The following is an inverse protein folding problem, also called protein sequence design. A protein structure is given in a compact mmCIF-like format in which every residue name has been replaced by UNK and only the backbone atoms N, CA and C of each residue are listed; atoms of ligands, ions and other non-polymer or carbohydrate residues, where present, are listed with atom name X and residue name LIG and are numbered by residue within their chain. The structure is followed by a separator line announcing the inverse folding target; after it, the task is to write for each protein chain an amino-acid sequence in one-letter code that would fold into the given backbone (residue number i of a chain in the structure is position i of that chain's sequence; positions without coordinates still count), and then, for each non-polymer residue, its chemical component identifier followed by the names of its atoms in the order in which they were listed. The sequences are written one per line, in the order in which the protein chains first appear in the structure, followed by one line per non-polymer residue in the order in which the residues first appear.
data_IF_606245955511
#
_entry.id   IF_606245955511
#
_cell.length_a   1.000
_cell.length_b   1.000
_cell.length_c   1.000
_cell.angle_alpha   90.00
_cell.angle_beta   90.00
_cell.angle_gamma   90.00
#
_symmetry.space_group_name_H-M   'P 1'
#
loop_
_entity.id
_entity.type
_entity.pdbx_description
1 polymer ?
#
# COMPACT_ATOMS: atom_id res chain seq x y z
N UNK A 1 39.72 -8.61 21.64
CA UNK A 1 39.25 -8.99 20.56
C UNK A 1 38.26 -7.78 19.81
N UNK A 2 39.21 -7.56 18.73
CA UNK A 2 38.71 -6.24 18.14
C UNK A 2 37.64 -6.68 17.45
N UNK A 3 37.14 -5.76 17.99
CA UNK A 3 35.60 -5.41 17.11
C UNK A 3 35.97 -4.87 15.68
N UNK A 4 35.28 -4.79 14.09
CA UNK A 4 36.11 -4.51 13.33
C UNK A 4 35.87 -2.82 13.17
N UNK A 5 36.99 -1.85 13.22
CA UNK A 5 36.70 -0.80 13.49
C UNK A 5 35.52 -0.20 12.36
N UNK A 6 35.13 0.98 13.09
CA UNK A 6 34.63 1.84 12.06
C UNK A 6 35.64 2.48 10.47
N UNK A 7 36.66 2.53 11.06
CA UNK A 7 37.33 3.08 9.45
C UNK A 7 37.58 1.74 9.03
N UNK A 8 37.58 0.47 9.37
CA UNK A 8 37.75 -1.33 8.32
C UNK A 8 36.71 -1.06 7.81
N UNK A 9 35.19 -0.96 8.65
CA UNK A 9 34.19 -1.09 7.55
C UNK A 9 34.04 -0.02 6.38
N UNK A 10 34.57 1.34 6.70
CA UNK A 10 34.34 2.20 5.78
C UNK A 10 35.48 1.72 4.44
N UNK A 11 36.62 1.10 5.00
CA UNK A 11 37.48 1.24 3.76
C UNK A 11 36.77 -0.27 2.88
N UNK A 12 36.45 -1.25 3.70
CA UNK A 12 35.49 -2.48 2.92
C UNK A 12 34.92 -1.93 1.89
N UNK A 13 33.53 -1.32 2.74
CA UNK A 13 32.54 -0.37 1.74
C UNK A 13 33.42 0.82 -0.14
N UNK A 14 34.84 1.16 0.64
CA UNK A 14 35.06 1.65 -0.23
C UNK A 14 35.77 0.72 -1.37
N UNK A 15 36.19 -0.37 -0.99
CA UNK A 15 36.86 -1.67 -1.77
C UNK A 15 35.32 -1.98 -2.46
N UNK A 16 34.35 -2.11 -2.30
CA UNK A 16 33.86 -2.61 -3.38
C UNK A 16 33.13 -2.00 -4.77
N UNK A 17 33.54 -0.57 -4.44
CA UNK A 17 33.00 0.50 -5.27
C UNK A 17 33.76 0.41 -6.40
N UNK A 18 32.97 0.66 -7.07
CA UNK A 18 33.35 1.46 -8.82
C UNK A 18 33.21 2.34 -9.49
N UNK A 19 33.75 3.09 -10.11
CA UNK A 19 33.39 4.79 -10.97
C UNK A 19 33.10 3.85 -12.07
N UNK A 20 32.78 2.66 -12.83
CA UNK A 20 31.63 2.63 -13.88
C UNK A 20 30.73 1.74 -13.36
N UNK A 21 30.47 1.62 -12.49
CA UNK A 21 29.29 1.44 -10.96
C UNK A 21 28.10 2.18 -11.89
N UNK A 22 26.80 0.64 -11.97
CA UNK A 22 25.55 1.24 -12.32
C UNK A 22 24.66 1.61 -10.59
N UNK A 23 25.37 0.22 -9.84
CA UNK A 23 24.47 0.52 -8.51
C UNK A 23 24.54 1.63 -7.34
N UNK A 24 24.04 1.82 -6.60
CA UNK A 24 23.62 2.64 -5.73
C UNK A 24 22.99 2.43 -4.14
N UNK A 25 23.26 3.06 -3.53
CA UNK A 25 22.66 2.93 -2.10
C UNK A 25 21.75 4.15 -1.83
N UNK A 26 20.54 3.52 -1.73
CA UNK A 26 19.65 4.76 -0.73
C UNK A 26 18.66 3.83 0.61
N UNK A 27 18.35 5.38 1.40
CA UNK A 27 17.58 4.80 2.20
C UNK A 27 16.01 4.47 2.17
N UNK A 28 15.20 3.01 2.28
CA UNK A 28 14.04 2.79 1.98
C UNK A 28 12.93 4.13 1.66
N UNK A 29 12.84 4.78 3.11
CA UNK A 29 12.15 5.37 3.70
C UNK A 29 12.61 6.75 3.74
N UNK A 30 13.38 7.72 2.92
CA UNK A 30 13.86 8.89 2.85
C UNK A 30 14.46 9.24 1.56
N UNK A 31 14.95 7.86 0.63
CA UNK A 31 15.32 8.20 -0.27
C UNK A 31 16.86 8.98 -0.18
N UNK A 32 17.34 9.47 0.66
CA UNK A 32 18.49 9.72 1.28
C UNK A 32 19.55 8.32 0.89
N UNK A 33 20.95 8.92 0.55
CA UNK A 33 21.83 8.23 0.59
C UNK A 33 22.63 8.32 1.86
N UNK A 34 22.69 7.18 2.16
CA UNK A 34 23.29 6.34 4.06
C UNK A 34 25.07 6.90 3.51
N UNK A 35 25.81 7.29 4.59
CA UNK A 35 27.32 7.57 4.76
C UNK A 35 27.23 6.34 5.99
N UNK A 36 28.20 5.87 4.97
CA UNK A 36 29.28 6.13 4.14
C UNK A 36 29.77 5.87 2.62
N UNK A 37 28.24 5.43 2.56
CA UNK A 37 28.05 4.95 0.77
C UNK A 37 27.49 6.14 0.06
N UNK A 38 27.44 7.15 0.68
CA UNK A 38 26.60 8.44 -0.35
C UNK A 38 26.84 8.48 -1.86
N UNK A 39 28.12 8.54 -1.63
CA UNK A 39 28.79 8.83 -2.87
C UNK A 39 29.85 8.04 -3.88
N UNK A 40 29.26 6.59 -3.38
CA UNK A 40 29.68 5.10 -4.07
C UNK A 40 28.65 4.75 -4.94
N UNK A 41 29.51 3.87 -5.89
CA UNK A 41 28.72 3.35 -6.67
C UNK A 41 29.59 1.77 -7.34
N UNK A 42 28.36 1.05 -7.65
CA UNK A 42 29.13 -0.44 -7.15
C UNK A 42 28.26 -1.07 -9.01
N UNK A 43 29.29 -1.95 -9.23
CA UNK A 43 29.32 -2.48 -10.61
C UNK A 43 28.12 -3.84 -11.13
N UNK A 44 28.18 -4.52 -9.74
CA UNK A 44 26.82 -4.98 -9.61
C UNK A 44 26.07 -5.60 -8.67
N UNK A 45 24.60 -5.99 -8.66
CA UNK A 45 24.14 -5.82 -7.41
C UNK A 45 24.33 -6.89 -6.43
N UNK A 46 25.46 -7.78 -6.69
CA UNK A 46 26.10 -8.22 -5.38
C UNK A 46 26.85 -7.76 -4.64
N UNK A 47 27.76 -6.89 -5.05
CA UNK A 47 28.55 -6.14 -4.92
C UNK A 47 28.07 -4.81 -4.42
N UNK A 48 27.04 -4.29 -4.34
CA UNK A 48 25.72 -3.50 -4.33
C UNK A 48 25.34 -3.65 -2.69
N UNK A 49 24.85 -5.58 -2.53
CA UNK A 49 24.12 -5.63 -1.63
C UNK A 49 25.27 -5.98 -0.21
N UNK A 50 26.54 -6.37 -0.75
CA UNK A 50 27.52 -6.58 -0.07
C UNK A 50 28.05 -5.39 0.68
N UNK A 51 27.86 -3.59 -0.03
CA UNK A 51 27.97 -2.71 0.85
C UNK A 51 26.96 -2.09 1.40
N UNK A 52 26.02 -2.80 1.33
CA UNK A 52 24.57 -1.70 1.95
C UNK A 52 24.89 -2.59 3.64
N UNK A 53 24.89 -4.40 3.52
CA UNK A 53 24.95 -4.74 4.69
C UNK A 53 25.98 -3.80 5.69
N UNK A 54 27.12 -3.99 4.94
CA UNK A 54 28.14 -3.00 5.67
C UNK A 54 27.80 -2.11 6.24
N UNK A 55 27.23 -0.98 5.29
CA UNK A 55 26.67 0.19 5.69
C UNK A 55 25.63 0.33 7.04
N UNK A 56 24.80 -0.93 6.87
CA UNK A 56 23.98 -1.07 8.03
C UNK A 56 24.94 -1.24 9.19
N UNK A 57 26.40 -2.24 8.63
CA UNK A 57 26.74 -2.70 10.08
C UNK A 57 27.65 -1.61 10.02
N UNK A 58 28.21 -0.56 9.61
CA UNK A 58 28.62 0.99 10.21
C UNK A 58 27.42 1.41 10.78
N UNK A 59 26.66 1.35 10.37
CA UNK A 59 25.42 2.61 11.83
C UNK A 59 25.40 2.00 12.82
N UNK A 60 25.31 1.00 12.81
CA UNK A 60 24.73 -0.05 13.80
C UNK A 60 25.88 -0.05 15.08
N UNK A 61 27.52 0.12 14.69
CA UNK A 61 28.75 0.36 15.26
C UNK A 61 28.73 1.92 15.80
N UNK A 62 28.37 2.84 14.98
CA UNK A 62 27.93 4.29 14.95
C UNK A 62 27.67 4.64 15.97
N UNK A 63 26.10 3.77 16.23
CA UNK A 63 24.92 3.98 16.95
C UNK A 63 25.37 3.86 18.53
N UNK A 64 26.68 2.79 18.88
CA UNK A 64 27.05 3.11 20.07
C UNK A 64 27.79 4.21 20.62
N UNK A 65 28.26 5.19 19.57
CA UNK A 65 28.94 6.50 19.75
C UNK A 65 27.91 7.74 19.56
N UNK A 66 27.12 7.49 18.68
CA UNK A 66 26.07 8.35 18.73
C UNK A 66 24.70 7.84 18.51
N UNK A 67 24.26 7.87 19.69
CA UNK A 67 22.67 7.46 19.72
C UNK A 67 21.90 7.70 19.27
N UNK A 68 22.00 9.19 18.71
CA UNK A 68 20.65 9.49 17.66
C UNK A 68 20.88 9.22 15.78
N UNK A 69 21.85 8.44 16.09
CA UNK A 69 22.27 8.25 14.52
C UNK A 69 20.86 7.42 14.12
N UNK A 70 20.37 8.36 12.95
CA UNK A 70 19.06 7.34 12.36
C UNK A 70 19.31 5.57 11.76
N UNK A 71 17.73 5.32 12.18
CA UNK A 71 17.61 4.08 11.64
C UNK A 71 17.59 3.88 9.99
N UNK A 72 18.34 3.55 9.01
CA UNK A 72 17.95 3.63 8.01
C UNK A 72 18.05 1.71 7.20
N UNK A 73 16.90 1.89 6.23
CA UNK A 73 16.88 0.53 5.34
C UNK A 73 17.32 0.73 4.13
N UNK A 74 19.09 0.23 3.77
CA UNK A 74 19.86 0.39 2.69
C UNK A 74 18.86 -0.53 1.91
N UNK A 75 18.49 -0.17 0.56
CA UNK A 75 17.80 -0.63 -0.45
C UNK A 75 19.16 -0.24 -2.04
N UNK A 76 19.09 -1.47 -2.55
CA UNK A 76 20.19 -0.96 -3.68
C UNK A 76 19.08 -0.69 -4.74
N UNK A 77 19.53 0.69 -5.80
CA UNK A 77 19.50 0.78 -6.85
C UNK A 77 19.40 0.55 -8.09
N UNK A 78 19.67 0.78 -9.12
CA UNK A 78 20.32 0.54 -10.52
C UNK A 78 20.00 2.19 -11.21
N UNK A 79 21.06 2.44 -11.61
CA UNK A 79 21.12 3.80 -12.97
C UNK A 79 20.75 3.37 -13.89
N UNK A 80 19.58 3.80 -14.59
CA UNK A 80 18.84 3.76 -15.35
C UNK A 80 19.93 4.00 -16.63
N UNK A 81 20.29 3.28 -17.51
CA UNK A 81 21.07 3.89 -18.77
C UNK A 81 20.89 5.40 -19.16
N UNK A 82 19.32 5.43 -19.54
CA UNK A 82 18.96 6.98 -20.01
C UNK A 82 18.99 8.21 -19.36
N UNK A 83 19.33 8.52 -18.36
CA UNK A 83 19.63 9.88 -17.51
C UNK A 83 20.69 10.03 -16.85
N UNK A 84 21.77 10.49 -17.69
CA UNK A 84 22.95 10.98 -17.08
C UNK A 84 22.39 12.18 -15.71
N UNK A 85 21.91 11.66 -14.25
CA UNK A 85 22.09 12.77 -13.33
C UNK A 85 23.29 13.35 -13.15
N UNK A 86 23.71 14.29 -13.84
CA UNK A 86 25.19 15.21 -13.54
C UNK A 86 24.69 16.28 -12.36
N UNK A 87 25.08 15.93 -11.28
CA UNK A 87 24.73 17.52 -10.09
C UNK A 87 25.54 18.63 -10.36
N UNK A 88 24.44 19.41 -9.99
CA UNK A 88 24.43 20.96 -9.82
C UNK A 88 26.22 21.17 -10.40
N UNK A 89 26.41 22.41 -11.08
CA UNK A 89 26.90 23.54 -10.96
C UNK A 89 26.66 24.79 -12.38
N UNK A 90 26.32 25.46 -12.67
CA UNK A 90 26.46 26.97 -13.24
C UNK A 90 26.36 26.88 -14.54
N UNK A 91 26.08 28.24 -14.93
CA UNK A 91 25.72 28.44 -16.55
C UNK A 91 26.77 29.19 -17.08
N UNK A 92 27.70 29.81 -17.91
CA UNK A 92 26.65 30.13 -18.74
C UNK A 92 27.23 30.09 -20.48
N UNK A 93 26.44 30.14 -21.53
CA UNK A 93 26.66 30.43 -23.04
C UNK A 93 26.64 29.69 -23.91
N UNK A 94 25.78 29.86 -25.12
CA UNK A 94 25.80 30.33 -26.83
C UNK A 94 26.66 28.76 -27.37
N UNK A 95 25.90 27.82 -28.01
CA UNK A 95 25.66 28.37 -29.71
C UNK A 95 25.07 27.51 -30.25
N UNK A 96 23.61 28.28 -30.76
CA UNK A 96 22.79 27.26 -31.86
C UNK A 96 23.58 27.00 -32.92
N UNK A 97 23.25 25.83 -33.75
CA UNK A 97 23.20 25.33 -35.41
C UNK A 97 22.03 24.44 -35.46
N UNK A 98 21.40 24.96 -36.61
CA UNK A 98 19.93 23.45 -36.86
C UNK A 98 19.87 23.26 -38.11
N UNK A 99 19.90 21.90 -37.73
CA UNK A 99 19.50 20.81 -38.95
C UNK A 99 19.52 19.43 -38.35
N UNK A 100 17.75 19.32 -37.68
CA UNK A 100 17.16 18.39 -37.66
C UNK A 100 15.67 18.63 -37.87
N UNK A 101 15.12 17.82 -38.98
CA UNK A 101 13.45 18.28 -39.05
C UNK A 101 12.49 18.19 -37.52
N UNK A 102 11.65 18.84 -37.36
CA UNK A 102 10.14 18.94 -36.42
C UNK A 102 9.68 17.75 -36.51
N UNK A 103 9.43 17.08 -36.14
CA UNK A 103 8.36 15.97 -35.69
C UNK A 103 7.35 16.65 -34.31
N UNK A 104 6.07 17.21 -34.40
CA UNK A 104 5.29 17.36 -34.00
C UNK A 104 5.41 16.72 -32.42
N UNK A 105 4.74 17.23 -31.26
CA UNK A 105 4.80 16.14 -30.27
C UNK A 105 3.65 15.10 -30.32
N UNK A 106 4.49 14.07 -29.63
CA UNK A 106 3.83 13.12 -28.57
C UNK A 106 3.95 13.53 -27.33
N UNK A 107 3.14 13.65 -26.58
CA UNK A 107 3.12 14.21 -25.32
C UNK A 107 3.94 13.13 -24.26
N UNK A 108 4.74 13.87 -23.47
CA UNK A 108 5.39 13.17 -22.42
C UNK A 108 4.95 12.07 -21.77
N UNK A 109 5.15 10.81 -21.55
CA UNK A 109 4.91 10.03 -20.18
C UNK A 109 5.23 10.97 -19.15
N UNK A 110 4.23 10.72 -18.57
CA UNK A 110 4.04 12.04 -17.44
C UNK A 110 5.04 10.89 -16.34
N UNK A 111 6.02 11.63 -15.84
CA UNK A 111 6.43 11.15 -14.14
C UNK A 111 5.06 11.26 -13.40
N UNK A 112 4.71 9.75 -13.58
CA UNK A 112 3.64 8.92 -12.92
C UNK A 112 4.36 8.48 -11.79
N UNK A 113 4.39 8.82 -10.56
CA UNK A 113 4.54 7.73 -9.65
C UNK A 113 2.97 7.36 -9.17
N UNK A 114 3.21 6.00 -10.20
CA UNK A 114 1.77 5.35 -9.85
C UNK A 114 1.93 4.42 -8.94
N UNK A 115 1.37 4.81 -7.87
CA UNK A 115 0.50 4.40 -6.81
C UNK A 115 1.05 2.70 -6.80
N UNK A 116 1.17 1.86 -6.13
CA UNK A 116 1.52 0.14 -5.81
C UNK A 116 -0.19 -0.72 -5.22
N UNK A 117 0.02 -1.71 -5.37
CA UNK A 117 -0.90 -2.34 -4.56
C UNK A 117 -0.52 -2.13 -3.17
N UNK A 118 0.83 -1.97 -2.57
CA UNK A 118 1.78 -2.18 -1.75
C UNK A 118 1.43 -0.84 -1.08
N UNK A 119 1.29 0.14 -1.60
CA UNK A 119 1.46 1.65 -1.15
C UNK A 119 0.00 1.61 -0.29
N UNK A 120 -0.66 0.90 -1.08
CA UNK A 120 -2.86 1.61 -0.73
C UNK A 120 -2.58 0.59 0.78
N UNK A 121 -2.00 -0.34 0.74
CA UNK A 121 -1.76 -1.53 1.43
C UNK A 121 -1.48 -0.73 2.86
N UNK A 122 -0.16 -0.29 2.67
CA UNK A 122 0.94 0.44 3.82
C UNK A 122 -0.19 1.61 4.20
N UNK A 123 -0.81 2.41 3.80
CA UNK A 123 -1.51 3.45 3.33
C UNK A 123 -2.58 3.43 4.53
N UNK A 124 -3.82 2.38 4.21
CA UNK A 124 -4.39 1.63 4.72
C UNK A 124 -4.31 1.07 5.59
N UNK A 125 -3.18 0.35 6.30
CA UNK A 125 -2.53 -0.21 7.56
C UNK A 125 -1.98 0.47 8.07
N UNK A 126 -1.36 1.40 8.25
CA UNK A 126 -0.96 2.68 8.85
C UNK A 126 -2.09 3.22 9.92
N UNK A 127 -2.94 3.64 8.85
CA UNK A 127 -4.14 4.64 9.53
C UNK A 127 -5.12 3.97 9.99
N UNK A 128 -5.07 2.69 10.00
CA UNK A 128 -6.19 1.88 10.83
C UNK A 128 -5.31 1.23 12.01
N UNK A 129 -3.84 1.27 12.34
CA UNK A 129 -3.26 0.69 13.54
C UNK A 129 -3.01 1.68 14.25
N UNK A 130 -2.83 3.25 13.67
CA UNK A 130 -2.76 4.97 14.36
C UNK A 130 -3.99 5.12 14.81
N UNK A 131 -5.05 4.76 14.40
CA UNK A 131 -6.47 4.62 15.07
C UNK A 131 -6.76 3.28 16.34
N UNK A 132 -6.40 2.24 15.98
CA UNK A 132 -6.45 1.33 17.21
C UNK A 132 -5.26 2.03 18.19
N UNK A 133 -4.18 2.40 18.00
CA UNK A 133 -3.43 2.91 18.92
C UNK A 133 -4.04 3.93 19.71
N UNK A 134 -4.70 5.14 19.43
CA UNK A 134 -5.39 5.76 19.83
C UNK A 134 -6.43 5.54 20.47
N UNK A 135 -7.34 4.05 20.39
CA UNK A 135 -8.56 3.78 20.14
C UNK A 135 -8.23 3.11 22.03
N UNK A 136 -9.53 3.09 22.71
CA UNK A 136 -9.97 2.09 23.93
C UNK A 136 -9.40 0.62 23.84
N UNK A 137 -9.09 -0.21 22.47
CA UNK A 137 -9.41 -1.12 22.44
C UNK A 137 -7.86 -2.09 22.50
N UNK A 138 -7.42 -2.20 23.58
CA UNK A 138 -6.21 -2.30 24.26
C UNK A 138 -6.32 -4.22 24.01
N UNK A 139 -4.81 -4.48 23.52
CA UNK A 139 -4.64 -5.62 22.83
C UNK A 139 -5.47 -6.50 21.28
N UNK A 140 -5.91 -5.23 20.49
CA UNK A 140 -6.14 -5.57 19.33
C UNK A 140 -5.07 -5.57 18.73
N UNK A 141 -4.22 -4.75 18.61
CA UNK A 141 -2.92 -4.45 18.11
C UNK A 141 -1.80 -5.89 17.96
N UNK A 142 -1.99 -6.17 18.95
CA UNK A 142 -0.96 -7.65 19.71
C UNK A 142 -2.09 -8.99 19.03
N UNK A 143 -3.11 -8.45 18.71
CA UNK A 143 -3.55 -9.74 17.98
C UNK A 143 -3.61 -9.50 16.81
N UNK A 144 -3.67 -8.93 16.45
CA UNK A 144 -3.71 -8.69 14.55
C UNK A 144 -2.01 -9.24 14.37
N UNK A 145 -1.11 -8.78 15.06
CA UNK A 145 0.29 -8.87 14.47
C UNK A 145 0.68 -10.41 15.21
N UNK A 146 0.11 -11.19 15.97
CA UNK A 146 0.05 -12.21 16.13
C UNK A 146 -0.52 -13.13 15.22
N UNK A 147 -1.65 -12.84 14.87
CA UNK A 147 -2.44 -13.84 13.61
C UNK A 147 -1.43 -13.43 12.57
N UNK A 148 -1.18 -12.29 12.19
CA UNK A 148 -0.04 -11.85 10.78
C UNK A 148 1.12 -12.80 10.98
N UNK A 149 1.80 -12.85 12.13
CA UNK A 149 2.90 -13.58 12.40
C UNK A 149 2.66 -15.38 12.21
N UNK A 150 1.77 -15.70 12.45
CA UNK A 150 1.40 -17.31 12.35
C UNK A 150 0.94 -17.09 10.69
N UNK A 151 0.68 -16.69 10.28
CA UNK A 151 0.20 -16.79 8.84
C UNK A 151 1.59 -16.33 7.57
N UNK A 152 2.32 -14.97 8.35
CA UNK A 152 3.58 -15.03 7.31
C UNK A 152 5.00 -15.66 7.16
N UNK A 153 5.01 -16.42 8.51
CA UNK A 153 5.62 -17.80 8.96
C UNK A 153 5.62 -18.87 7.14
N UNK A 154 4.44 -18.74 6.42
CA UNK A 154 3.89 -19.95 5.55
C UNK A 154 4.38 -19.20 4.17
N UNK A 155 4.12 -17.89 4.24
CA UNK A 155 4.34 -17.01 3.15
C UNK A 155 5.66 -17.35 2.71
N UNK A 156 5.84 -16.91 1.22
CA UNK A 156 7.09 -17.47 0.51
C UNK A 156 7.33 -16.11 -0.08
N UNK A 157 5.98 -15.14 -0.62
CA UNK A 157 6.51 -14.11 -1.52
C UNK A 157 6.36 -12.72 -0.42
N UNK A 158 7.06 -11.59 -0.53
CA UNK A 158 6.44 -10.60 0.32
C UNK A 158 5.38 -9.91 -0.05
N UNK A 159 5.05 -9.67 -1.04
CA UNK A 159 4.23 -9.05 -1.81
C UNK A 159 2.23 -9.28 -1.48
N UNK A 160 2.42 -10.51 -0.95
CA UNK A 160 1.44 -11.50 -0.24
C UNK A 160 1.27 -11.04 1.13
N UNK A 161 2.75 -10.52 1.65
CA UNK A 161 2.37 -10.22 3.06
C UNK A 161 1.53 -9.10 3.69
N UNK A 162 1.57 -8.29 2.67
CA UNK A 162 0.74 -6.92 3.08
C UNK A 162 -0.63 -7.02 3.05
N UNK A 163 -0.99 -8.20 1.66
CA UNK A 163 -2.49 -7.81 2.09
C UNK A 163 -2.68 -9.05 3.02
N UNK A 164 -2.31 -10.10 3.45
CA UNK A 164 -2.37 -10.63 4.83
C UNK A 164 -2.17 -10.47 5.69
N UNK A 165 -1.53 -8.98 6.40
CA UNK A 165 -1.73 -8.10 7.10
C UNK A 165 -3.13 -7.30 7.45
N UNK A 166 -3.23 -6.82 5.96
CA UNK A 166 -4.75 -6.28 6.13
C UNK A 166 -6.14 -7.21 6.11
N UNK A 167 -5.61 -8.49 5.54
CA UNK A 167 -6.58 -9.80 6.00
C UNK A 167 -6.65 -9.87 7.73
N UNK A 168 -5.59 -10.22 7.82
CA UNK A 168 -5.76 -10.48 9.91
C UNK A 168 -5.83 -9.19 10.44
N UNK A 169 -5.88 -7.91 9.79
CA UNK A 169 -6.60 -6.89 10.77
C UNK A 169 -8.20 -7.23 10.05
N UNK A 170 -8.85 -7.12 8.92
CA UNK A 170 -9.94 -7.29 9.05
C UNK A 170 -10.57 -7.93 9.67
N UNK A 171 -9.56 -9.58 9.78
CA UNK A 171 -10.37 -10.65 10.62
C UNK A 171 -10.25 -10.31 11.97
N UNK A 172 -9.61 -9.84 12.46
CA UNK A 172 -9.92 -9.18 14.20
C UNK A 172 -10.82 -8.26 14.26
N UNK A 173 -10.62 -6.93 13.54
CA UNK A 173 -11.87 -6.49 13.90
C UNK A 173 -13.05 -7.08 13.50
N UNK A 174 -13.82 -7.88 12.76
CA UNK A 174 -14.44 -8.89 13.12
C UNK A 174 -14.78 -9.52 14.13
N UNK A 175 -13.99 -10.52 14.49
CA UNK A 175 -13.94 -11.25 16.08
C UNK A 175 -14.38 -10.34 16.88
N UNK A 176 -13.32 -9.51 17.21
CA UNK A 176 -13.27 -8.41 18.69
C UNK A 176 -14.37 -7.21 19.23
N UNK A 177 -14.48 -6.70 17.93
CA UNK A 177 -15.19 -5.07 17.12
C UNK A 177 -16.53 -5.56 17.05
N UNK A 178 -17.88 -5.11 17.66
CA UNK A 178 -19.20 -5.10 17.52
C UNK A 178 -18.82 -4.10 15.90
N UNK A 179 -20.28 -3.81 15.79
CA UNK A 179 -20.10 -3.08 14.01
C UNK A 179 -20.07 -1.41 14.09
N UNK A 180 -20.34 -0.91 15.69
CA UNK A 180 -20.53 0.50 15.70
C UNK A 180 -19.15 0.56 15.89
N UNK A 181 -18.47 0.11 17.06
CA UNK A 181 -16.94 -0.29 17.34
C UNK A 181 -16.21 0.25 16.00
N UNK A 182 -16.28 -0.86 14.93
CA UNK A 182 -15.89 -0.62 13.75
C UNK A 182 -15.94 0.37 13.24
N UNK A 183 -17.09 0.78 13.14
CA UNK A 183 -17.46 1.94 12.58
C UNK A 183 -16.97 3.11 12.56
N UNK A 184 -17.10 3.61 14.29
CA UNK A 184 -16.11 4.46 14.78
C UNK A 184 -14.85 4.38 14.33
N UNK A 185 -14.04 3.58 14.23
CA UNK A 185 -12.93 3.30 14.44
C UNK A 185 -12.66 3.77 13.04
N UNK A 186 -12.89 2.81 12.33
CA UNK A 186 -12.40 2.90 10.41
C UNK A 186 -13.04 4.53 9.55
N UNK A 187 -13.81 5.05 10.99
CA UNK A 187 -14.28 6.36 10.53
C UNK A 187 -13.04 7.38 10.70
N UNK A 188 -12.28 7.14 11.89
CA UNK A 188 -11.55 7.88 12.48
C UNK A 188 -9.98 7.09 11.35
N UNK A 189 -9.41 6.33 11.34
CA UNK A 189 -8.41 5.99 10.05
C UNK A 189 -8.83 6.74 9.17
N UNK A 190 -9.96 6.24 8.36
CA UNK A 190 -10.58 7.81 7.13
C UNK A 190 -10.23 9.04 7.32
N UNK A 191 -9.91 9.42 8.58
CA UNK A 191 -9.70 10.96 8.39
C UNK A 191 -8.25 11.28 8.86
N UNK A 192 -7.47 10.08 8.96
CA UNK A 192 -5.88 10.54 8.85
C UNK A 192 -5.37 9.93 7.16
N UNK A 193 -6.01 9.61 6.27
CA UNK A 193 -5.68 9.70 4.85
C UNK A 193 -4.58 10.66 4.70
N UNK A 194 -3.81 10.59 4.04
CA UNK A 194 -2.67 11.89 3.12
C UNK A 194 -4.03 12.54 2.50
N UNK A 195 -4.10 13.68 2.72
CA UNK A 195 -4.51 15.06 2.06
C UNK A 195 -4.57 15.00 0.20
N UNK A 196 -3.24 14.57 -0.29
CA UNK A 196 -3.00 14.58 -1.47
C UNK A 196 -3.85 13.43 -2.22
N UNK A 197 -4.48 12.74 -1.38
CA UNK A 197 -5.92 11.97 -2.14
C UNK A 197 -7.22 12.35 -2.41
N UNK A 198 -7.20 13.09 -2.36
CA UNK A 198 -8.56 14.11 -2.00
C UNK A 198 -8.50 15.77 -3.08
N UNK A 199 -7.62 15.54 -3.90
CA UNK A 199 -7.24 16.43 -4.38
C UNK A 199 -7.23 16.46 -5.88
N UNK A 200 -8.17 16.16 -6.80
CA UNK A 200 -8.45 15.52 -7.78
C UNK A 200 -9.61 14.97 -8.47
N UNK A 201 -10.93 15.75 -7.58
CA UNK A 201 -12.34 14.79 -7.80
C UNK A 201 -12.44 15.96 -8.72
N UNK A 202 -12.50 15.75 -9.75
CA UNK A 202 -13.62 15.47 -10.84
C UNK A 202 -14.96 14.87 -10.10
N UNK A 203 -15.98 15.61 -10.42
CA UNK A 203 -17.40 14.99 -9.98
C UNK A 203 -17.69 13.41 -10.42
N UNK A 204 -16.59 12.55 -9.93
CA UNK A 204 -16.77 11.41 -9.98
C UNK A 204 -17.24 10.66 -8.76
N UNK A 205 -18.23 9.69 -9.05
CA UNK A 205 -19.17 9.10 -7.93
C UNK A 205 -18.11 8.48 -6.68
N UNK A 206 -17.80 8.57 -5.52
CA UNK A 206 -17.15 8.71 -4.50
C UNK A 206 -16.65 7.09 -4.79
N UNK A 207 -17.33 6.19 -4.94
CA UNK A 207 -17.28 4.60 -4.66
C UNK A 207 -16.86 4.36 -5.98
N UNK A 208 -17.06 4.98 -7.13
CA UNK A 208 -16.67 4.67 -8.61
C UNK A 208 -15.24 4.79 -8.71
N UNK A 209 -14.64 6.22 -8.12
CA UNK A 209 -13.56 6.72 -8.15
C UNK A 209 -12.41 5.38 -6.85
N UNK A 210 -13.01 4.87 -6.10
CA UNK A 210 -11.97 4.37 -5.18
C UNK A 210 -11.53 2.96 -5.76
N UNK A 211 -12.92 2.64 -6.75
CA UNK A 211 -13.20 0.97 -7.29
C UNK A 211 -11.77 1.44 -8.80
N UNK A 212 -12.15 2.98 -9.48
CA UNK A 212 -11.23 2.98 -10.16
C UNK A 212 -9.47 2.99 -9.93
N UNK A 213 -9.59 3.45 -8.51
CA UNK A 213 -7.91 3.63 -8.44
C UNK A 213 -7.68 1.90 -7.84
N UNK A 214 -8.13 1.45 -7.32
CA UNK A 214 -7.91 0.31 -7.05
C UNK A 214 -7.50 -0.94 -8.29
N UNK A 215 -8.26 -0.88 -9.42
CA UNK A 215 -8.31 -1.21 -10.95
C UNK A 215 -7.00 -0.45 -11.38
N UNK A 216 -6.67 0.59 -11.08
CA UNK A 216 -5.48 1.54 -11.56
C UNK A 216 -4.23 0.53 -10.71
N UNK A 217 -4.44 0.54 -9.90
CA UNK A 217 -2.83 0.18 -9.00
C UNK A 217 -2.81 -1.67 -9.27
N UNK A 218 -4.04 -2.62 -9.82
CA UNK A 218 -3.72 -3.85 -9.57
C UNK A 218 -4.83 -4.61 -8.74
N UNK A 219 -5.14 -4.13 -7.82
CA UNK A 219 -5.88 -4.63 -6.61
C UNK A 219 -7.20 -5.21 -6.69
N UNK A 220 -7.55 -4.97 -8.07
CA UNK A 220 -8.96 -5.55 -8.50
C UNK A 220 -8.62 -5.76 -10.19
N UNK A 221 -9.06 -7.13 -10.65
CA UNK A 221 -9.47 -6.86 -12.08
C UNK A 221 -9.80 -5.99 -12.79
N UNK A 222 -11.47 -5.83 -12.53
CA UNK A 222 -12.58 -5.10 -12.88
C UNK A 222 -13.26 -5.03 -12.11
N UNK A 223 -14.58 -3.71 -12.47
CA UNK A 223 -15.56 -3.56 -11.22
C UNK A 223 -16.44 -3.00 -12.17
N UNK A 224 -17.75 -3.21 -11.86
CA UNK A 224 -18.93 -2.92 -12.26
C UNK A 224 -19.72 -2.42 -11.27
N UNK A 225 -20.56 -0.94 -11.35
CA UNK A 225 -21.80 -0.22 -10.61
C UNK A 225 -22.89 -0.89 -11.65
N UNK A 226 -23.59 -1.93 -10.93
CA UNK A 226 -24.72 -2.46 -11.39
C UNK A 226 -25.80 -1.51 -10.92
N UNK A 227 -26.43 -1.09 -10.21
CA UNK A 227 -27.41 -0.21 -9.36
C UNK A 227 -26.42 1.47 -8.26
N UNK A 228 -27.18 2.14 -8.92
CA UNK A 228 -26.58 3.36 -7.91
C UNK A 228 -28.56 4.16 -7.24
N UNK A 229 -28.60 4.32 -6.34
CA UNK A 229 -29.59 5.61 -5.41
C UNK A 229 -28.62 6.48 -4.54
N UNK A 230 -29.43 7.59 -4.70
CA UNK A 230 -29.29 9.21 -4.23
C UNK A 230 -30.82 9.49 -3.68
N UNK A 231 -30.72 9.29 -2.55
CA UNK A 231 -31.95 9.72 -1.34
C UNK A 231 -32.12 10.89 -1.31
N UNK A 232 -32.83 11.90 -1.88
CA UNK A 232 -32.33 13.36 -2.06
C UNK A 232 -32.91 14.15 -0.59
N UNK A 233 -33.75 13.37 0.31
CA UNK A 233 -34.24 13.98 1.34
C UNK A 233 -33.28 13.58 2.65
N UNK A 234 -32.82 12.57 2.74
CA UNK A 234 -31.80 11.84 3.18
C UNK A 234 -30.22 12.10 3.00
N UNK A 235 -29.75 12.51 1.96
CA UNK A 235 -28.63 12.36 1.11
C UNK A 235 -27.57 10.81 1.39
N UNK A 236 -28.60 10.21 1.77
CA UNK A 236 -28.23 8.29 1.21
C UNK A 236 -27.49 8.04 -0.03
N UNK A 237 -26.52 6.99 0.31
CA UNK A 237 -26.11 6.98 -1.30
C UNK A 237 -26.27 5.33 -1.02
N UNK A 238 -26.92 4.47 -2.13
CA UNK A 238 -27.14 3.02 -1.98
C UNK A 238 -26.09 2.61 -3.29
N UNK A 239 -25.04 1.21 -3.53
CA UNK A 239 -24.88 1.17 -4.60
C UNK A 239 -24.47 -0.55 -4.99
N UNK A 240 -25.12 -1.11 -5.59
CA UNK A 240 -24.99 -2.82 -5.84
C UNK A 240 -23.32 -2.66 -6.95
N UNK A 241 -22.54 -3.13 -6.50
CA UNK A 241 -21.48 -3.49 -7.42
C UNK A 241 -20.72 -4.54 -7.36
N UNK A 242 -20.55 -5.32 -8.55
CA UNK A 242 -19.51 -6.02 -8.96
C UNK A 242 -18.27 -6.29 -8.94
N UNK A 243 -17.46 -6.64 -8.37
CA UNK A 243 -15.75 -6.62 -8.45
C UNK A 243 -15.56 -8.40 -8.76
N UNK A 244 -14.44 -8.18 -10.17
CA UNK A 244 -13.96 -9.37 -10.17
C UNK A 244 -12.28 -9.32 -9.64
N UNK A 245 -11.69 -10.54 -9.25
CA UNK A 245 -10.65 -10.49 -9.27
C UNK A 245 -9.42 -10.09 -8.08
N UNK A 246 -10.45 -9.57 -7.32
CA UNK A 246 -10.17 -8.66 -6.07
C UNK A 246 -8.94 -9.29 -4.81
N UNK A 247 -8.05 -8.93 -5.09
CA UNK A 247 -6.82 -9.82 -4.27
C UNK A 247 -7.15 -9.67 -3.06
N UNK A 248 -8.03 -9.12 -2.36
CA UNK A 248 -8.49 -9.77 -0.81
C UNK A 248 -10.09 -10.42 -0.37
N UNK A 249 -10.50 -11.22 -1.86
CA UNK A 249 -11.83 -11.78 -2.07
C UNK A 249 -11.04 -13.11 -1.61
N UNK A 250 -11.67 -13.73 -0.53
CA UNK A 250 -11.08 -14.93 -0.72
C UNK A 250 -11.23 -16.01 -1.83
N UNK A 251 -10.71 -16.98 -1.90
CA UNK A 251 -11.10 -17.81 -3.09
C UNK A 251 -11.66 -19.28 -2.17
N UNK A 252 -12.55 -18.76 -1.21
CA UNK A 252 -13.37 -20.06 -0.42
C UNK A 252 -13.06 -21.63 -0.48
N UNK A 253 -13.71 -21.70 0.64
CA UNK A 253 -14.02 -23.12 1.34
C UNK A 253 -13.15 -24.33 0.63
N UNK A 254 -12.00 -24.05 1.19
CA UNK A 254 -11.39 -25.37 2.18
C UNK A 254 -11.78 -25.78 3.45
N UNK A 255 -12.80 -26.77 3.91
CA UNK A 255 -13.37 -26.89 4.43
C UNK A 255 -13.62 -25.89 6.10
N UNK A 256 -12.82 -25.44 6.39
CA UNK A 256 -12.43 -24.75 7.85
C UNK A 256 -12.47 -22.83 7.71
N UNK A 257 -12.67 -22.72 6.94
CA UNK A 257 -12.49 -21.03 6.11
C UNK A 257 -13.84 -20.47 5.41
N UNK A 258 -15.08 -19.70 6.33
CA UNK A 258 -16.29 -19.52 5.45
C UNK A 258 -15.99 -18.69 3.97
N UNK A 259 -17.07 -18.62 3.27
CA UNK A 259 -16.71 -17.71 1.92
C UNK A 259 -16.73 -16.26 2.42
N UNK A 260 -15.25 -15.42 2.57
CA UNK A 260 -15.10 -13.88 2.82
C UNK A 260 -14.68 -12.91 1.46
N UNK A 261 -14.80 -12.10 2.21
CA UNK A 261 -14.56 -10.80 1.22
C UNK A 261 -13.62 -9.77 2.23
N UNK A 262 -12.70 -9.23 2.68
CA UNK A 262 -11.91 -8.44 3.21
C UNK A 262 -12.42 -6.54 2.36
N UNK A 263 -13.00 -5.95 2.89
CA UNK A 263 -13.56 -4.82 2.51
C UNK A 263 -13.20 -3.52 3.31
N UNK A 264 -12.15 -3.77 3.99
CA UNK A 264 -11.00 -2.85 4.96
C UNK A 264 -10.71 -1.36 4.03
N UNK A 265 -10.02 -1.88 2.72
CA UNK A 265 -9.16 -0.78 2.09
C UNK A 265 -10.32 0.12 1.44
N UNK A 266 -11.74 -0.71 0.82
CA UNK A 266 -12.66 0.00 0.36
C UNK A 266 -13.29 0.82 1.45
N UNK A 267 -13.31 0.52 2.21
CA UNK A 267 -14.35 1.43 3.65
C UNK A 267 -13.37 2.55 3.85
N UNK A 268 -12.55 2.53 4.22
CA UNK A 268 -11.43 3.20 4.72
C UNK A 268 -11.20 4.52 3.37
N UNK A 269 -11.11 3.98 2.05
CA UNK A 269 -10.75 4.82 1.03
C UNK A 269 -12.53 5.81 0.78
N UNK A 270 -13.10 5.33 1.01
CA UNK A 270 -14.51 5.19 0.72
C UNK A 270 -14.78 6.44 1.68
N UNK A 271 -14.84 6.04 3.08
CA UNK A 271 -15.29 7.25 4.21
C UNK A 271 -13.97 8.48 4.15
N UNK A 272 -12.64 8.24 3.21
CA UNK A 272 -11.96 8.85 3.23
C UNK A 272 -12.64 10.71 2.61
N UNK A 273 -13.60 9.63 1.74
CA UNK A 273 -14.30 10.49 0.46
C UNK A 273 -15.52 11.13 0.52
N UNK A 274 -16.50 10.72 1.53
CA UNK A 274 -17.62 11.15 1.94
C UNK A 274 -17.33 11.51 3.39
N UNK A 275 -18.59 12.48 3.10
CA UNK A 275 -18.65 13.38 4.61
C UNK A 275 -19.62 12.34 5.82
N UNK A 276 -20.28 11.18 5.26
CA UNK A 276 -20.98 10.49 5.85
C UNK A 276 -20.18 10.14 7.16
N UNK A 277 -20.89 9.67 8.03
CA UNK A 277 -20.15 8.94 9.37
C UNK A 277 -21.23 7.59 9.43
N UNK A 278 -22.15 6.88 8.62
CA UNK A 278 -22.50 6.05 8.71
C UNK A 278 -22.40 4.84 7.21
N UNK A 279 -22.38 3.90 7.53
CA UNK A 279 -21.90 3.12 6.05
C UNK A 279 -22.27 1.76 6.27
N UNK A 280 -23.29 1.08 5.82
CA UNK A 280 -23.16 -0.70 6.07
C UNK A 280 -23.08 -1.54 4.41
N UNK A 281 -22.74 -2.32 4.87
CA UNK A 281 -21.97 -3.58 3.38
C UNK A 281 -23.79 -4.34 3.97
N UNK A 282 -24.43 -4.86 2.76
CA UNK A 282 -25.36 -6.01 2.44
C UNK A 282 -25.15 -6.88 1.14
N UNK A 283 -26.22 -7.81 1.06
CA UNK A 283 -25.77 -8.56 -0.02
C UNK A 283 -24.59 -8.83 -0.85
N UNK A 284 -23.86 -9.44 0.49
CA UNK A 284 -22.35 -10.17 -0.13
C UNK A 284 -22.66 -11.64 -0.49
N UNK A 285 -22.31 -11.48 -2.25
CA UNK A 285 -22.44 -12.93 -3.04
C UNK A 285 -21.30 -12.74 -3.49
N UNK A 286 -20.47 -14.07 -2.93
CA UNK A 286 -19.97 -15.13 -4.46
C UNK A 286 -20.17 -15.16 -5.63
N UNK A 287 -19.84 -14.85 -6.53
CA UNK A 287 -20.59 -15.25 -7.87
C UNK A 287 -19.61 -16.71 -8.56
N UNK A 288 -20.51 -17.23 -8.66
CA UNK A 288 -19.23 -18.59 -9.16
C UNK A 288 -18.88 -18.41 -11.20
N UNK A 289 -17.85 -18.71 -11.03
CA UNK A 289 -17.18 -18.73 -12.16
C UNK A 289 -17.72 -19.91 -13.08
N UNK A 290 -18.49 -19.92 -14.31
CA UNK A 290 -18.88 -20.81 -15.15
C UNK A 290 -17.72 -21.61 -15.51
N UNK A 291 -18.05 -23.20 -14.74
CA UNK A 291 -17.49 -24.43 -15.13
C UNK A 291 -15.82 -23.90 -16.04
N UNK A 292 -15.05 -22.84 -14.99
CA UNK A 292 -13.56 -23.19 -15.11
C UNK A 292 -13.08 -22.50 -14.02
N UNK A 293 -12.40 -23.55 -13.18
CA UNK A 293 -11.98 -23.76 -12.20
C UNK A 293 -10.72 -22.91 -12.04
N UNK A 294 -10.67 -21.88 -13.14
CA UNK A 294 -9.38 -21.01 -12.96
C UNK A 294 -9.86 -18.97 -13.15
N UNK A 295 -10.82 -18.95 -13.21
CA UNK A 295 -11.16 -17.96 -12.91
C UNK A 295 -11.58 -17.10 -11.84
N UNK A 296 -10.97 -15.71 -12.22
CA UNK A 296 -10.52 -15.07 -10.87
C UNK A 296 -12.12 -15.22 -9.94
N UNK A 297 -12.07 -15.09 -8.39
CA UNK A 297 -13.17 -14.79 -7.10
C UNK A 297 -14.36 -13.72 -7.97
N UNK A 298 -15.04 -13.64 -8.56
CA UNK A 298 -16.05 -12.80 -8.45
C UNK A 298 -16.94 -11.98 -7.07
N UNK A 299 -17.32 -11.46 -6.96
CA UNK A 299 -17.90 -11.17 -5.95
C UNK A 299 -18.80 -9.76 -5.90
N UNK A 300 -20.54 -9.67 -5.64
CA UNK A 300 -21.22 -8.54 -5.70
C UNK A 300 -21.47 -7.96 -4.24
N UNK A 301 -21.56 -7.00 -4.06
CA UNK A 301 -22.04 -6.47 -2.65
C UNK A 301 -22.96 -5.11 -2.78
N UNK A 302 -23.51 -4.90 -1.38
CA UNK A 302 -23.95 -3.68 -1.65
C UNK A 302 -23.87 -3.08 -0.58
N UNK A 303 -23.14 -1.76 -0.74
CA UNK A 303 -22.99 -0.58 -0.13
C UNK A 303 -24.11 0.66 -0.03
N UNK A 304 -24.30 1.00 1.68
CA UNK A 304 -25.11 2.04 1.54
C UNK A 304 -25.00 2.87 2.62
N UNK A 305 -25.16 4.56 2.68
CA UNK A 305 -24.82 5.17 3.84
C UNK A 305 -26.36 5.63 4.30
N UNK A 306 -25.74 6.43 5.35
CA UNK A 306 -26.93 7.54 5.85
C UNK A 306 -27.93 6.50 6.71
N UNK A 307 -27.96 4.79 6.52
CA UNK A 307 -29.06 4.20 7.36
C UNK A 307 -28.60 4.29 8.88
N UNK A 308 -29.58 4.90 9.89
CA UNK A 308 -29.78 4.96 11.02
C UNK A 308 -30.78 3.43 11.43
N UNK A 309 -30.86 2.69 10.48
CA UNK A 309 -30.83 1.12 10.97
C UNK A 309 -29.91 0.61 11.55
N UNK A 310 -29.51 0.37 12.65
CA UNK A 310 -28.29 -0.68 13.31
C UNK A 310 -28.60 -1.90 12.58
N UNK A 311 -27.85 -1.75 11.25
CA UNK A 311 -27.32 -3.31 10.99
C UNK A 311 -27.00 -4.27 11.80
N UNK A 312 -27.94 -4.98 12.29
CA UNK A 312 -27.34 -6.02 13.39
C UNK A 312 -26.91 -7.45 12.53
N UNK A 313 -25.49 -7.58 12.29
CA UNK A 313 -25.49 -8.62 11.59
C UNK A 313 -24.28 -8.72 10.62
N UNK A 314 -23.70 -7.78 10.24
CA UNK A 314 -22.51 -7.86 9.79
C UNK A 314 -21.05 -6.70 9.86
N UNK A 315 -19.88 -7.39 10.02
CA UNK A 315 -18.86 -6.18 9.86
C UNK A 315 -18.47 -5.73 8.94
N UNK A 316 -17.65 -4.21 9.15
CA UNK A 316 -17.42 -3.52 7.91
C UNK A 316 -16.05 -3.87 7.40
N UNK A 317 -15.29 -4.20 7.95
CA UNK A 317 -13.97 -4.78 7.72
C UNK A 317 -13.73 -5.88 6.75
N UNK A 318 -14.39 -6.82 7.19
CA UNK A 318 -14.75 -8.23 6.66
C UNK A 318 -16.17 -8.10 6.62
N UNK A 319 -16.31 -9.11 5.43
CA UNK A 319 -17.31 -9.64 5.18
C UNK A 319 -17.87 -10.63 4.80
N UNK A 320 -18.43 -12.04 5.75
CA UNK A 320 -19.46 -13.37 5.02
C UNK A 320 -20.02 -13.10 4.06
N UNK A 321 -19.90 -14.29 2.61
CA UNK A 321 -20.76 -14.03 2.16
C UNK A 321 -22.27 -14.84 2.47
N UNK A 322 -23.27 -13.86 1.76
CA UNK A 322 -25.16 -14.49 2.38
C UNK A 322 -25.02 -15.69 1.41
N UNK A 323 -25.28 -16.88 2.16
CA UNK A 323 -24.89 -18.24 1.90
C UNK A 323 -26.60 -18.19 1.24
N UNK A 324 -26.13 -18.90 0.26
CA UNK A 324 -27.35 -19.14 -0.66
C UNK A 324 -28.54 -20.22 -0.28
#
# INVERSE_FOLDING_TARGET
MIGTTLHEIRSHIASLASESGRYYLICGRTHHRPVPAADLYFESRSAARAAAQATEQYRTVLRRYDPQVPYYDVIVCECDPETPSRAATASPAATADPDQPAEAPNSPPASGDTQSVIDVCHTVAGVVFESIAESPHDGLENAIMDTYLDIAETIEHPDELCLQLLTSTATELEKRLDPDEQLSLLSTAAANLPIDAQADAVEAEPLDAVLAEFQAVDMLESYRVEQRSVDAESESRSWTVRIDGYALGGDGADGDHPERIVTLPIIVELFGRLATRSLTITDVERLSAAESSSAPAAWRLTIRTGAEERSHGHGLACVRATGR
#
